data_IF_149872526240
#
_entry.id   IF_149872526240
#
_cell.length_a   1.000
_cell.length_b   1.000
_cell.length_c   1.000
_cell.angle_alpha   90.00
_cell.angle_beta   90.00
_cell.angle_gamma   90.00
#
_symmetry.space_group_name_H-M   'P 1'
#
loop_
_entity.id
_entity.type
_entity.pdbx_description
1 polymer ?
#
# COMPACT_ATOMS: atom_id res chain seq x y z
N UNK A 1 -11.24 -9.17 -6.90
CA UNK A 1 -9.38 -9.63 -6.49
C UNK A 1 -9.05 -8.36 -5.43
N UNK A 2 -9.32 -7.09 -5.33
CA UNK A 2 -8.91 -6.51 -4.29
C UNK A 2 -9.59 -6.81 -2.80
N UNK A 3 -10.40 -6.77 -2.91
CA UNK A 3 -11.50 -6.66 -1.62
C UNK A 3 -11.09 -7.99 -0.78
N UNK A 4 -10.86 -9.42 -1.52
CA UNK A 4 -10.88 -10.41 -1.41
C UNK A 4 -8.99 -10.80 -0.72
N UNK A 5 -8.01 -9.75 -1.37
CA UNK A 5 -6.74 -9.97 -0.65
C UNK A 5 -6.91 -9.29 0.87
N UNK A 6 -7.88 -7.83 0.93
CA UNK A 6 -7.61 -7.06 1.98
C UNK A 6 -8.58 -7.66 2.86
N UNK A 7 -9.44 -8.39 2.93
CA UNK A 7 -10.38 -9.21 3.31
C UNK A 7 -9.72 -10.23 4.47
N UNK A 8 -8.71 -11.05 3.43
CA UNK A 8 -7.68 -12.24 3.52
C UNK A 8 -6.33 -11.60 4.33
N UNK A 9 -6.25 -10.37 4.11
CA UNK A 9 -4.95 -9.67 5.66
C UNK A 9 -5.76 -9.29 6.46
N UNK A 10 -7.29 -8.29 6.50
CA UNK A 10 -8.17 -8.01 7.34
C UNK A 10 -7.86 -9.63 8.09
N UNK A 11 -8.23 -10.89 7.85
CA UNK A 11 -8.49 -11.81 8.56
C UNK A 11 -7.38 -12.35 9.14
N UNK A 12 -6.20 -12.20 9.04
CA UNK A 12 -4.69 -12.54 9.56
C UNK A 12 -4.73 -11.61 10.88
N UNK A 13 -4.76 -10.33 10.07
CA UNK A 13 -4.91 -9.09 11.73
C UNK A 13 -6.09 -9.03 13.21
N UNK A 14 -6.66 -10.12 12.99
CA UNK A 14 -7.51 -10.87 13.66
C UNK A 14 -7.43 -11.15 14.62
N UNK A 15 -5.96 -11.86 14.17
CA UNK A 15 -5.09 -13.11 14.66
C UNK A 15 -4.05 -12.63 15.77
N UNK A 16 -3.01 -12.04 15.11
CA UNK A 16 -2.01 -11.51 15.28
C UNK A 16 -1.83 -9.70 14.38
N UNK A 17 -0.76 -8.97 15.00
CA UNK A 17 -0.46 -7.70 14.44
C UNK A 17 0.27 -8.05 12.99
N UNK A 18 -0.06 -7.66 12.00
CA UNK A 18 0.64 -8.03 10.70
C UNK A 18 1.73 -7.08 10.19
N UNK A 19 3.00 -7.36 9.78
CA UNK A 19 3.69 -6.26 9.16
C UNK A 19 3.61 -6.79 7.80
N UNK A 20 3.44 -6.29 6.91
CA UNK A 20 4.03 -6.09 5.54
C UNK A 20 5.19 -5.39 5.28
N UNK A 21 5.64 -5.83 4.75
CA UNK A 21 7.41 -5.36 3.98
C UNK A 21 7.25 -5.01 2.37
N UNK A 22 7.45 -4.04 1.94
CA UNK A 22 7.22 -4.32 0.18
C UNK A 22 8.43 -3.41 0.13
N UNK A 23 9.67 -3.89 -0.86
CA UNK A 23 11.01 -3.68 -1.49
C UNK A 23 10.58 -3.21 -2.98
N UNK A 24 11.57 -2.29 -3.18
CA UNK A 24 11.36 -1.43 -4.31
C UNK A 24 10.30 -1.16 -4.98
N UNK A 25 9.20 -0.75 -4.56
CA UNK A 25 7.59 0.01 -4.93
C UNK A 25 7.85 0.37 -6.13
N UNK A 26 9.06 1.37 -6.68
CA UNK A 26 9.21 2.20 -7.66
C UNK A 26 8.80 1.34 -8.61
N UNK A 27 9.26 0.00 -8.78
CA UNK A 27 9.29 -0.91 -10.01
C UNK A 27 7.68 -1.85 -10.03
N UNK A 28 6.89 -1.42 -8.76
CA UNK A 28 5.88 -2.01 -9.02
C UNK A 28 4.65 -1.33 -10.34
N UNK A 29 4.18 -2.26 -10.79
CA UNK A 29 3.23 -2.18 -11.96
C UNK A 29 1.95 -1.44 -11.61
N UNK A 30 0.83 -0.79 -12.13
CA UNK A 30 -0.01 0.00 -12.08
C UNK A 30 -1.45 -0.74 -11.08
N UNK A 31 -1.30 -2.11 -11.84
CA UNK A 31 -2.06 -2.95 -10.69
C UNK A 31 -1.61 -2.99 -9.38
N UNK A 32 -0.76 -2.95 -9.01
CA UNK A 32 -0.09 -3.43 -7.55
C UNK A 32 -0.43 -2.42 -6.89
N UNK A 33 0.26 -0.90 -7.55
CA UNK A 33 0.06 0.34 -6.91
C UNK A 33 -1.20 0.66 -6.52
N UNK A 34 -2.41 0.64 -7.20
CA UNK A 34 -3.71 -0.08 -7.10
C UNK A 34 -4.12 -0.47 -5.38
N UNK A 35 -3.72 -1.77 -5.52
CA UNK A 35 -3.69 -2.45 -4.90
C UNK A 35 -3.12 -1.88 -3.34
N UNK A 36 -2.19 -1.75 -3.50
CA UNK A 36 -1.67 -0.97 -2.15
C UNK A 36 -2.80 0.24 -2.39
N UNK A 37 -3.25 1.00 -2.97
CA UNK A 37 -3.35 2.18 -2.52
C UNK A 37 -5.14 1.59 -1.89
N UNK A 38 -5.55 0.86 -2.42
CA UNK A 38 -7.12 0.11 -1.54
C UNK A 38 -6.87 -0.53 -0.29
N UNK A 39 -5.79 -0.95 -0.39
CA UNK A 39 -5.43 -1.29 1.19
C UNK A 39 -5.15 -0.07 2.15
N UNK A 40 -4.85 1.00 1.77
CA UNK A 40 -4.16 2.06 2.50
C UNK A 40 -5.51 2.82 2.67
N UNK A 41 -6.40 3.05 2.00
CA UNK A 41 -7.62 3.08 2.70
C UNK A 41 -8.60 2.36 3.53
N UNK A 42 -8.44 1.47 4.26
CA UNK A 42 -8.76 0.81 4.88
C UNK A 42 -8.67 1.39 6.18
N UNK A 43 -10.27 1.41 7.09
CA UNK A 43 -9.91 1.82 8.06
C UNK A 43 -8.25 2.18 9.25
N UNK A 44 -7.98 2.70 10.24
CA UNK A 44 -6.65 2.53 10.94
C UNK A 44 -7.25 1.59 12.44
N UNK A 45 -8.21 0.86 12.08
CA UNK A 45 -8.88 -0.13 13.40
C UNK A 45 -8.01 -1.36 12.90
N UNK A 46 -7.04 -2.04 11.71
CA UNK A 46 -6.83 -2.51 11.26
C UNK A 46 -5.06 -3.36 11.65
N UNK A 47 -4.76 -4.13 12.48
CA UNK A 47 -3.59 -3.85 12.94
C UNK A 47 -2.46 -4.20 12.04
N UNK A 48 -2.60 -3.78 11.05
CA UNK A 48 -1.78 -3.63 9.69
C UNK A 48 -0.71 -2.50 9.29
N UNK A 49 0.18 -3.36 9.81
CA UNK A 49 1.62 -1.92 9.45
C UNK A 49 2.20 -2.25 7.78
N UNK A 50 2.31 -1.32 7.24
CA UNK A 50 2.73 -1.73 5.57
C UNK A 50 3.98 -1.10 5.99
N UNK A 51 4.99 -1.52 5.47
CA UNK A 51 7.01 -0.79 5.32
C UNK A 51 7.20 -1.00 3.84
N UNK A 52 7.20 0.41 3.14
CA UNK A 52 7.83 0.43 1.90
C UNK A 52 8.51 0.54 1.61
N UNK A 53 9.51 0.56 0.54
CA UNK A 53 10.71 1.55 -0.04
C UNK A 53 10.64 1.40 -1.26
N UNK A 54 11.49 3.34 -1.78
CA UNK A 54 11.04 3.00 -3.35
C UNK A 54 12.54 3.92 -3.05
N UNK A 55 12.78 3.98 -4.24
CA UNK A 55 14.21 4.93 -5.06
C UNK A 55 12.92 6.53 -5.56
N UNK A 56 13.79 7.55 -5.32
CA UNK A 56 13.05 8.75 -5.71
C UNK A 56 13.60 9.12 -7.39
N UNK A 57 14.84 8.86 -7.21
CA UNK A 57 15.62 9.28 -8.50
C UNK A 57 14.64 8.50 -9.94
N UNK A 58 13.58 7.29 -9.33
CA UNK A 58 13.01 6.89 -10.92
C UNK A 58 11.65 7.38 -10.89
N UNK A 59 11.33 8.11 -10.01
CA UNK A 59 9.64 8.84 -9.73
C UNK A 59 9.84 9.84 -11.05
N UNK A 60 9.31 9.39 -12.10
CA UNK A 60 9.24 10.80 -13.18
C UNK A 60 7.83 11.27 -12.53
N UNK A 61 7.25 12.57 -12.99
CA UNK A 61 6.06 13.19 -12.58
C UNK A 61 4.46 12.30 -13.03
N UNK A 62 4.93 11.69 -13.75
CA UNK A 62 3.60 10.54 -14.31
C UNK A 62 4.00 9.47 -13.36
N UNK A 63 4.83 9.36 -12.86
CA UNK A 63 4.77 7.91 -12.21
C UNK A 63 3.70 7.10 -11.20
N UNK A 64 2.81 6.31 -11.65
CA UNK A 64 1.84 5.93 -10.63
C UNK A 64 2.17 5.90 -9.31
N UNK A 65 3.51 5.88 -8.56
CA UNK A 65 3.65 5.63 -7.45
C UNK A 65 3.79 7.19 -7.03
N UNK A 66 3.53 8.04 -7.62
CA UNK A 66 3.86 9.60 -7.01
C UNK A 66 2.35 10.05 -6.36
N UNK A 67 1.22 9.61 -7.65
CA UNK A 67 -0.01 10.01 -7.00
C UNK A 67 -0.44 9.35 -5.92
N UNK A 68 -0.10 8.03 -5.83
CA UNK A 68 -0.14 6.74 -4.40
C UNK A 68 0.37 7.72 -3.49
N UNK A 69 1.59 7.96 -2.81
CA UNK A 69 2.39 8.42 -2.08
C UNK A 69 1.94 10.03 -1.85
N UNK A 70 1.51 11.07 -2.67
CA UNK A 70 0.13 12.13 -2.31
C UNK A 70 -0.95 11.87 -2.03
N UNK A 71 -1.59 10.81 -2.35
CA UNK A 71 -2.91 10.71 -1.50
C UNK A 71 -2.53 10.42 -0.18
N UNK A 72 -1.89 9.53 -0.05
CA UNK A 72 -1.40 9.15 1.25
C UNK A 72 -1.05 10.36 2.19
N UNK A 73 -0.61 11.39 1.59
CA UNK A 73 0.14 12.77 2.54
C UNK A 73 -1.28 13.96 2.57
N UNK A 74 -1.99 13.68 2.01
CA UNK A 74 -3.47 14.07 1.97
C UNK A 74 -4.37 13.34 3.19
N UNK A 75 -4.23 12.27 3.42
CA UNK A 75 -5.26 11.82 4.50
C UNK A 75 -4.17 11.68 5.80
N UNK A 76 -3.51 12.58 6.21
CA UNK A 76 -3.18 12.92 7.29
C UNK A 76 -3.68 14.33 8.27
#
# INVERSE_FOLDING_TARGET
LFEAVADLLEGMTQRASVVMVIDDLHWADKPSLLMLRHLLRRPATTRLLILATYRDTDLDRSHPLADVLADLRRER
#
